data_IF_540568445195
#
_entry.id   IF_540568445195
#
_cell.length_a   1.000
_cell.length_b   1.000
_cell.length_c   1.000
_cell.angle_alpha   90.00
_cell.angle_beta   90.00
_cell.angle_gamma   90.00
#
_symmetry.space_group_name_H-M   'P 1'
#
loop_
_entity.id
_entity.type
_entity.pdbx_description
1 polymer ?
#
# COMPACT_ATOMS: atom_id res chain seq x y z
N UNK A 1 6.95 35.01 12.42
CA UNK A 1 7.54 34.58 11.94
C UNK A 1 7.00 34.14 11.46
N UNK A 2 7.11 33.42 11.80
CA UNK A 2 6.84 33.00 11.16
C UNK A 2 7.17 32.36 10.69
N UNK A 3 7.16 32.26 11.13
CA UNK A 3 7.44 31.56 10.75
C UNK A 3 7.17 31.51 10.77
N UNK A 4 6.97 31.34 11.04
CA UNK A 4 7.73 30.81 11.09
C UNK A 4 7.10 29.51 11.40
N UNK A 5 6.92 29.22 12.00
CA UNK A 5 6.93 28.39 11.64
C UNK A 5 6.63 27.64 10.78
N UNK A 6 6.37 27.98 10.39
CA UNK A 6 7.07 26.99 9.42
C UNK A 6 8.25 26.57 9.56
N UNK A 7 9.00 27.08 10.20
CA UNK A 7 10.09 25.83 10.11
C UNK A 7 10.14 24.23 10.83
N UNK A 8 9.14 23.90 11.47
CA UNK A 8 8.79 22.90 12.18
C UNK A 8 8.21 22.01 10.58
N UNK A 9 7.96 22.90 9.83
CA UNK A 9 7.15 22.21 8.66
C UNK A 9 8.14 21.94 7.15
N UNK A 10 9.13 22.63 7.75
CA UNK A 10 10.26 22.56 6.83
C UNK A 10 11.15 21.52 7.01
N UNK A 11 11.53 20.31 8.38
CA UNK A 11 11.97 19.66 9.09
C UNK A 11 11.40 18.47 8.72
N UNK A 12 11.72 18.07 7.60
CA UNK A 12 11.05 16.57 7.66
C UNK A 12 11.71 15.72 8.54
N UNK A 13 10.58 14.36 9.15
CA UNK A 13 10.60 13.65 10.58
C UNK A 13 9.95 12.11 9.67
N UNK A 14 10.80 11.40 10.37
CA UNK A 14 10.53 9.98 9.99
C UNK A 14 9.42 9.31 11.13
N UNK A 15 8.90 8.75 11.28
CA UNK A 15 7.63 8.02 11.92
C UNK A 15 8.25 6.70 12.07
N UNK A 16 8.86 6.14 13.78
CA UNK A 16 8.73 4.90 13.27
C UNK A 16 8.41 4.56 15.15
N UNK A 17 7.35 3.23 14.72
CA UNK A 17 6.12 3.25 16.05
C UNK A 17 6.02 3.72 16.36
N UNK A 18 5.04 5.19 15.69
CA UNK A 18 4.50 6.13 16.65
C UNK A 18 5.22 7.34 17.19
N UNK A 19 6.53 7.06 16.92
CA UNK A 19 7.27 8.06 17.57
C UNK A 19 8.37 8.89 16.24
N UNK A 20 8.41 10.15 16.69
CA UNK A 20 9.12 10.56 15.59
C UNK A 20 9.81 11.21 15.85
N UNK A 21 11.10 11.27 14.76
CA UNK A 21 12.23 11.37 14.82
C UNK A 21 13.24 12.80 13.81
N UNK A 22 13.37 14.09 14.64
CA UNK A 22 13.49 14.96 12.81
C UNK A 22 15.17 13.95 12.26
N UNK A 23 14.92 14.26 11.16
CA UNK A 23 15.93 13.44 9.98
C UNK A 23 17.19 14.18 10.19
N UNK A 24 17.48 15.86 10.81
CA UNK A 24 18.26 16.33 10.93
C UNK A 24 19.20 16.11 11.79
N UNK A 25 18.78 15.52 12.78
CA UNK A 25 19.04 14.81 13.99
C UNK A 25 19.71 13.17 13.67
N UNK A 26 19.59 12.51 12.67
CA UNK A 26 20.34 11.61 12.46
C UNK A 26 21.64 11.41 11.95
N UNK A 27 22.18 10.46 12.17
CA UNK A 27 23.77 10.39 11.91
C UNK A 27 23.58 9.77 10.16
N UNK A 28 24.55 9.96 9.61
CA UNK A 28 24.63 9.49 8.07
C UNK A 28 23.72 8.36 7.81
N UNK A 29 24.43 6.65 8.54
CA UNK A 29 24.12 5.75 8.48
C UNK A 29 22.67 5.78 9.05
N UNK A 30 21.97 6.66 10.05
CA UNK A 30 20.58 6.34 10.47
C UNK A 30 19.61 7.24 8.98
N UNK A 31 20.33 8.09 8.91
CA UNK A 31 19.63 8.70 7.28
C UNK A 31 19.54 7.51 6.14
N UNK A 32 20.46 7.02 6.32
CA UNK A 32 20.57 5.82 5.01
C UNK A 32 19.67 4.80 4.94
N UNK A 33 19.48 4.28 6.92
CA UNK A 33 18.42 3.25 7.04
C UNK A 33 17.17 4.07 6.96
N UNK A 34 17.03 5.10 6.90
CA UNK A 34 15.83 5.87 6.67
C UNK A 34 15.51 5.71 5.38
N UNK A 35 16.65 6.18 4.26
CA UNK A 35 16.41 6.01 2.75
C UNK A 35 15.41 4.54 1.95
N UNK A 36 16.13 3.48 2.96
CA UNK A 36 16.14 2.24 2.40
C UNK A 36 14.54 2.31 3.33
N UNK A 37 14.87 2.27 4.18
CA UNK A 37 12.71 2.41 4.41
C UNK A 37 11.62 3.14 3.84
N UNK A 38 11.96 4.38 3.56
CA UNK A 38 10.91 4.72 2.60
C UNK A 38 10.61 4.04 1.06
N UNK A 39 12.06 3.62 0.53
CA UNK A 39 12.31 2.95 -0.39
C UNK A 39 11.59 1.83 -0.35
N UNK A 40 11.41 0.63 0.61
CA UNK A 40 10.87 -0.20 0.94
C UNK A 40 9.45 -0.25 1.02
N UNK A 41 9.10 1.12 1.34
CA UNK A 41 7.37 1.17 2.49
C UNK A 41 7.10 1.69 0.82
N UNK A 42 7.48 1.82 -0.25
CA UNK A 42 7.03 2.52 -1.63
C UNK A 42 6.84 1.01 -1.88
N UNK A 43 7.99 0.06 -1.64
CA UNK A 43 7.37 -1.14 -2.86
C UNK A 43 6.50 -1.81 -2.15
N UNK A 44 6.21 -1.92 -0.76
CA UNK A 44 5.29 -2.35 -0.02
C UNK A 44 4.04 -2.04 -0.67
N UNK A 45 3.68 -0.66 -0.57
CA UNK A 45 2.70 0.38 -1.40
C UNK A 45 1.98 -0.38 -2.43
N UNK A 46 2.96 -0.50 -3.37
CA UNK A 46 3.05 -1.01 -5.10
C UNK A 46 2.81 -2.28 -5.10
N UNK A 47 2.88 -3.35 -4.40
CA UNK A 47 2.82 -4.39 -4.08
C UNK A 47 1.30 -4.93 -3.25
N UNK A 48 1.22 -4.03 -2.46
CA UNK A 48 -0.19 -4.22 -1.81
C UNK A 48 -1.33 -4.33 -3.08
N UNK A 49 -1.51 -2.55 -3.91
CA UNK A 49 -2.06 -2.28 -5.21
C UNK A 49 -2.00 -3.50 -6.00
N UNK A 50 -0.72 -3.90 -6.52
CA UNK A 50 -0.67 -4.97 -7.34
C UNK A 50 -1.64 -6.20 -7.09
N UNK A 51 -1.48 -6.43 -5.25
CA UNK A 51 -2.34 -7.59 -4.56
C UNK A 51 -3.66 -7.31 -4.83
N UNK A 52 -4.16 -6.26 -4.51
CA UNK A 52 -5.34 -6.07 -4.69
C UNK A 52 -5.51 -6.12 -6.22
N UNK A 53 -5.12 -5.53 -7.02
CA UNK A 53 -5.87 -6.03 -8.63
C UNK A 53 -6.01 -7.37 -9.00
N UNK A 54 -4.56 -7.96 -8.78
CA UNK A 54 -5.16 -9.49 -8.79
C UNK A 54 -6.03 -9.96 -8.39
N UNK A 55 -6.04 -9.56 -6.99
CA UNK A 55 -7.53 -10.57 -6.05
C UNK A 55 -9.00 -9.93 -6.65
N UNK A 56 -9.11 -8.89 -6.76
CA UNK A 56 -9.89 -8.28 -7.63
C UNK A 56 -10.22 -9.11 -9.49
N UNK A 57 -9.38 -9.06 -9.91
CA UNK A 57 -8.89 -9.95 -11.60
C UNK A 57 -9.47 -11.27 -10.76
N UNK A 58 -9.16 -12.04 -9.82
CA UNK A 58 -9.66 -13.04 -9.20
C UNK A 58 -10.93 -13.37 -9.19
N UNK A 59 -11.69 -12.47 -8.18
CA UNK A 59 -12.48 -12.65 -8.43
C UNK A 59 -14.23 -12.28 -9.25
N UNK A 60 -13.40 -11.43 -10.36
CA UNK A 60 -14.15 -11.64 -11.21
C UNK A 60 -14.42 -13.19 -12.01
N UNK A 61 -13.21 -13.19 -12.15
CA UNK A 61 -13.10 -14.88 -12.95
C UNK A 61 -13.77 -15.62 -12.35
N UNK A 62 -13.73 -15.76 -10.65
CA UNK A 62 -14.48 -16.80 -9.90
C UNK A 62 -16.31 -15.90 -10.26
N UNK A 63 -16.55 -14.64 -10.33
CA UNK A 63 -18.13 -14.84 -10.25
C UNK A 63 -18.38 -15.40 -11.72
N UNK A 64 -18.05 -14.79 -12.57
CA UNK A 64 -18.07 -15.36 -13.92
C UNK A 64 -18.46 -16.61 -13.92
N UNK A 65 -17.79 -17.39 -13.73
CA UNK A 65 -17.21 -19.13 -13.38
C UNK A 65 -19.21 -19.59 -13.09
N UNK A 66 -18.99 -18.98 -11.80
CA UNK A 66 -19.63 -19.26 -10.87
C UNK A 66 -21.45 -19.29 -11.78
N UNK A 67 -21.64 -18.05 -12.38
CA UNK A 67 -22.77 -17.48 -13.35
C UNK A 67 -22.86 -18.65 -14.25
N UNK A 68 -21.94 -19.25 -14.44
CA UNK A 68 -21.71 -19.76 -15.66
C UNK A 68 -21.98 -21.28 -15.29
N UNK A 69 -21.73 -21.71 -14.27
CA UNK A 69 -22.09 -22.66 -13.99
C UNK A 69 -23.58 -22.92 -13.80
N UNK A 70 -24.02 -21.95 -12.68
CA UNK A 70 -25.64 -22.07 -12.54
C UNK A 70 -26.03 -21.82 -13.75
N UNK A 71 -25.89 -21.58 -14.26
CA UNK A 71 -26.64 -21.27 -15.78
C UNK A 71 -26.81 -22.72 -16.61
N UNK A 72 -25.42 -23.93 -16.46
CA UNK A 72 -25.47 -24.50 -17.14
C UNK A 72 -26.78 -25.44 -16.29
N UNK A 73 -25.95 -25.47 -15.11
CA UNK A 73 -27.20 -26.22 -14.27
C UNK A 73 -28.70 -26.20 -14.19
N UNK A 74 -28.80 -25.15 -14.48
CA UNK A 74 -30.32 -24.70 -14.66
C UNK A 74 -30.87 -25.23 -15.71
N UNK A 75 -30.07 -25.37 -17.14
CA UNK A 75 -30.56 -25.78 -18.09
C UNK A 75 -30.32 -27.27 -17.80
N UNK A 76 -29.90 -27.72 -17.70
CA UNK A 76 -29.46 -29.11 -16.90
C UNK A 76 -30.86 -30.12 -16.54
N UNK A 77 -31.33 -28.91 -15.60
CA UNK A 77 -32.46 -29.14 -14.61
C UNK A 77 -33.76 -29.25 -15.78
N UNK A 78 -33.85 -27.96 -16.58
CA UNK A 78 -34.92 -28.52 -17.87
C UNK A 78 -35.43 -29.14 -18.66
N UNK A 79 -33.61 -30.36 -18.46
CA UNK A 79 -34.28 -31.70 -19.57
C UNK A 79 -34.57 -32.64 -18.58
#
# INVERSE_FOLDING_TARGET
MAKKQKQTKEKAVVTIDGDEYPIDELDDNEKLMVQHLADLNRKIDSATFNLQQLQFGRQAFVDALRASLNENEDKSSED
#
